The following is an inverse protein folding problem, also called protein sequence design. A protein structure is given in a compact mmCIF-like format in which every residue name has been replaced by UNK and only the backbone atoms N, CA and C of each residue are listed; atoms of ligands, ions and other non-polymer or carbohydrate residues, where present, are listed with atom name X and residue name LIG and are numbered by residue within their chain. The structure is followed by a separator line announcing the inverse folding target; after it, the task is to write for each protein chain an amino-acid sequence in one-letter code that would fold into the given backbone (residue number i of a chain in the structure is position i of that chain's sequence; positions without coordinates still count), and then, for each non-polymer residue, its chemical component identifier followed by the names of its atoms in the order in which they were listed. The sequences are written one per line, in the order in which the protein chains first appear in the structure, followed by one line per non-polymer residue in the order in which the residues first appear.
data_IF_936314016369
#
_entry.id   IF_936314016369
#
_cell.length_a   1.000
_cell.length_b   1.000
_cell.length_c   1.000
_cell.angle_alpha   90.00
_cell.angle_beta   90.00
_cell.angle_gamma   90.00
#
_symmetry.space_group_name_H-M   'P 1'
#
loop_
_entity.id
_entity.type
_entity.pdbx_description
1 polymer ?
#
# COMPACT_ATOMS: atom_id res chain seq x y z
N UNK A 1 29.46 -48.61 24.01
CA UNK A 1 30.05 -47.66 22.65
C UNK A 1 28.53 -47.16 21.84
N UNK A 2 28.01 -46.16 22.70
CA UNK A 2 28.61 -44.62 22.53
C UNK A 2 28.70 -43.81 21.63
N UNK A 3 27.73 -43.08 20.96
CA UNK A 3 27.89 -41.90 20.80
C UNK A 3 26.35 -41.21 20.88
N UNK A 4 25.67 -40.16 21.88
CA UNK A 4 26.55 -38.94 22.02
C UNK A 4 26.43 -38.08 20.96
N UNK A 5 25.19 -37.18 20.35
CA UNK A 5 25.72 -35.68 20.29
C UNK A 5 24.32 -35.59 20.50
N UNK A 6 24.63 -34.44 21.40
CA UNK A 6 23.44 -33.48 22.63
C UNK A 6 23.05 -31.92 21.78
N UNK A 7 21.75 -32.08 21.86
CA UNK A 7 21.13 -30.81 22.44
C UNK A 7 21.12 -29.35 22.01
N UNK A 8 19.70 -28.43 21.04
CA UNK A 8 19.34 -27.10 21.43
C UNK A 8 20.30 -26.04 20.54
N UNK A 9 19.20 -25.29 19.80
CA UNK A 9 19.43 -24.47 19.38
C UNK A 9 18.30 -23.69 20.03
N UNK A 10 17.80 -23.53 21.00
CA UNK A 10 17.99 -21.56 21.20
C UNK A 10 18.29 -20.42 20.23
N UNK A 11 17.36 -20.20 20.65
CA UNK A 11 17.64 -18.57 19.84
C UNK A 11 17.98 -18.27 19.14
N UNK A 12 17.97 -18.17 17.52
CA UNK A 12 18.08 -16.92 16.82
C UNK A 12 18.03 -15.91 16.86
N UNK A 13 19.07 -14.60 17.38
CA UNK A 13 19.27 -13.37 17.98
C UNK A 13 18.77 -12.97 16.57
N UNK A 14 17.90 -12.08 16.83
CA UNK A 14 17.16 -10.71 14.97
C UNK A 14 19.11 -10.07 15.02
N UNK A 15 19.24 -10.84 13.71
CA UNK A 15 20.33 -10.09 13.06
C UNK A 15 20.66 -10.36 11.93
N UNK A 16 19.64 -11.32 10.59
CA UNK A 16 20.06 -11.93 9.66
C UNK A 16 18.47 -11.80 8.11
N UNK A 17 17.93 -10.55 8.48
CA UNK A 17 17.60 -9.70 7.17
C UNK A 17 17.16 -8.38 8.03
N UNK A 18 18.16 -7.30 7.76
CA UNK A 18 18.17 -5.98 7.63
C UNK A 18 17.04 -6.03 6.97
N UNK A 19 15.79 -5.88 7.26
CA UNK A 19 14.91 -5.01 6.44
C UNK A 19 15.27 -3.45 6.23
N UNK A 20 15.83 -3.19 4.92
CA UNK A 20 16.53 -1.59 5.03
C UNK A 20 15.10 -1.49 4.97
N UNK A 21 15.15 -0.50 6.01
CA UNK A 21 13.83 0.79 6.22
C UNK A 21 14.30 1.57 5.57
N UNK A 22 14.56 2.10 4.74
CA UNK A 22 14.67 2.90 3.12
C UNK A 22 13.97 4.18 3.38
N UNK A 23 14.68 5.18 3.93
CA UNK A 23 14.29 6.24 4.53
C UNK A 23 13.70 7.46 2.28
N UNK A 24 12.34 6.78 2.28
CA UNK A 24 11.75 7.02 1.35
C UNK A 24 12.13 8.81 0.89
N UNK A 25 11.98 9.10 -0.07
CA UNK A 25 12.89 10.27 -0.59
C UNK A 25 12.26 10.85 -1.49
N UNK A 26 11.84 10.04 -2.77
CA UNK A 26 10.83 10.37 -3.48
C UNK A 26 9.56 9.11 -4.34
N UNK A 27 8.99 9.58 -4.51
CA UNK A 27 8.02 7.96 -4.93
C UNK A 27 7.03 8.71 -6.11
N UNK A 28 6.99 7.34 -7.44
CA UNK A 28 5.92 7.99 -8.45
C UNK A 28 5.32 6.90 -8.61
N UNK A 29 3.87 6.70 -9.32
CA UNK A 29 3.05 5.55 -9.70
C UNK A 29 2.82 6.13 -11.14
N UNK A 30 3.29 5.19 -12.13
CA UNK A 30 3.29 5.00 -13.61
C UNK A 30 1.96 3.93 -13.80
N UNK A 31 1.10 3.99 -14.28
CA UNK A 31 -0.22 3.32 -14.91
C UNK A 31 0.48 2.67 -16.07
N UNK A 32 0.94 1.48 -16.41
CA UNK A 32 0.39 0.42 -17.41
C UNK A 32 -0.48 0.10 -18.03
N UNK A 33 -1.19 0.66 -19.18
CA UNK A 33 -2.72 -0.38 -19.56
C UNK A 33 -2.27 -1.55 -20.17
N UNK A 34 -0.85 -1.33 -20.88
CA UNK A 34 -1.12 -2.88 -21.85
C UNK A 34 -0.74 -4.03 -20.52
N UNK A 35 -0.26 -3.84 -19.55
CA UNK A 35 -0.13 -4.66 -18.52
C UNK A 35 -1.08 -5.10 -17.45
N UNK A 36 -2.20 -4.07 -17.41
CA UNK A 36 -3.41 -3.57 -16.09
C UNK A 36 -2.26 -3.64 -14.82
N UNK A 37 -1.57 -2.83 -15.05
CA UNK A 37 -0.31 -2.58 -13.73
C UNK A 37 0.15 -1.40 -13.38
N UNK A 38 0.13 -0.80 -12.35
CA UNK A 38 0.94 0.28 -11.68
C UNK A 38 2.30 -0.42 -11.66
N UNK A 39 3.79 0.67 -11.64
CA UNK A 39 4.76 0.84 -11.58
C UNK A 39 4.89 1.70 -10.59
N UNK A 40 5.35 1.29 -9.02
CA UNK A 40 5.81 2.29 -8.06
C UNK A 40 7.31 2.22 -8.28
N UNK A 41 7.34 3.46 -8.43
CA UNK A 41 9.56 3.69 -8.42
C UNK A 41 9.42 4.43 -7.02
N UNK A 42 10.05 4.05 -6.42
CA UNK A 42 10.57 4.71 -5.31
C UNK A 42 12.25 5.06 -5.03
N UNK A 43 12.45 6.33 -4.64
CA UNK A 43 14.23 6.26 -4.59
C UNK A 43 14.06 6.98 -3.36
N UNK A 44 14.99 6.12 -2.56
CA UNK A 44 15.70 6.15 -1.19
C UNK A 44 16.51 7.61 -1.10
N UNK A 45 16.66 8.20 0.23
CA UNK A 45 17.55 9.30 0.65
C UNK A 45 19.20 8.88 0.12
N UNK A 46 19.48 7.08 0.20
CA UNK A 46 21.21 6.73 0.15
C UNK A 46 21.21 6.60 -1.21
N UNK A 47 19.67 6.77 -2.04
CA UNK A 47 20.35 7.17 -3.81
C UNK A 47 19.87 5.71 -4.57
N UNK A 48 19.35 4.83 -3.90
CA UNK A 48 18.75 3.20 -4.14
C UNK A 48 17.74 3.78 -5.03
N UNK A 49 16.93 3.13 -5.94
CA UNK A 49 16.12 2.54 -6.66
C UNK A 49 15.09 1.39 -6.52
N UNK A 50 14.25 1.63 -6.23
CA UNK A 50 13.61 0.40 -6.56
C UNK A 50 12.15 0.48 -6.96
N UNK A 51 12.00 -0.43 -8.50
CA UNK A 51 11.13 -0.78 -9.19
C UNK A 51 9.89 -1.72 -9.06
N UNK A 52 9.05 -1.28 -9.01
CA UNK A 52 7.72 -2.82 -8.49
C UNK A 52 6.15 -2.07 -8.65
N UNK A 53 6.25 -3.48 -9.75
CA UNK A 53 4.96 -4.47 -10.30
C UNK A 53 4.16 -4.00 -9.21
N UNK A 54 3.01 -2.90 -9.11
CA UNK A 54 1.57 -3.78 -8.54
C UNK A 54 0.44 -3.80 -9.20
N UNK A 55 -0.25 -5.14 -9.18
CA UNK A 55 -0.97 -5.63 -9.98
C UNK A 55 -2.47 -5.06 -9.61
N UNK A 56 -3.63 -5.04 -10.53
CA UNK A 56 -4.94 -4.34 -10.00
C UNK A 56 -5.29 -5.18 -8.57
N UNK A 57 -5.56 -6.52 -8.45
CA UNK A 57 -5.36 -7.33 -7.33
C UNK A 57 -4.56 -6.73 -6.06
N UNK A 58 -3.17 -6.33 -6.20
CA UNK A 58 -2.43 -5.56 -5.51
C UNK A 58 -2.93 -4.32 -4.95
N UNK A 59 -3.11 -3.74 -5.62
CA UNK A 59 -3.70 -1.85 -5.62
C UNK A 59 -5.02 -2.02 -4.34
N UNK A 60 -6.08 -2.82 -4.91
CA UNK A 60 -7.37 -3.17 -4.04
C UNK A 60 -6.74 -3.82 -2.37
N UNK A 61 -6.19 -4.54 -2.50
CA UNK A 61 -5.88 -5.11 -0.96
C UNK A 61 -5.02 -3.72 -0.82
N UNK A 62 -3.63 -3.14 -1.53
CA UNK A 62 -3.39 -2.04 -0.41
C UNK A 62 -3.94 -0.84 -0.02
N UNK A 63 -4.84 -0.79 -1.16
CA UNK A 63 -6.48 0.35 -0.89
C UNK A 63 -6.40 0.36 0.56
N UNK A 64 -6.99 -1.44 1.03
CA UNK A 64 -7.84 -1.18 2.24
C UNK A 64 -7.28 -1.54 3.88
N UNK A 65 -6.01 -1.95 3.05
CA UNK A 65 -5.43 -1.54 4.49
C UNK A 65 -4.54 -0.09 4.88
N UNK A 66 -4.02 1.00 4.00
CA UNK A 66 -3.94 2.04 4.47
C UNK A 66 -5.26 2.91 4.44
N UNK A 67 -6.16 2.90 3.83
CA UNK A 67 -7.33 2.96 4.70
C UNK A 67 -7.86 2.67 6.15
N UNK A 68 -7.43 1.36 6.53
CA UNK A 68 -7.61 1.39 7.84
C UNK A 68 -6.22 1.89 8.54
N UNK A 69 -5.42 1.28 8.03
CA UNK A 69 -4.64 2.39 9.26
C UNK A 69 -4.56 3.62 9.01
N UNK A 70 -5.39 4.86 8.45
CA UNK A 70 -5.82 6.14 8.82
C UNK A 70 -6.75 6.00 9.57
N UNK A 71 -8.00 5.16 9.90
CA UNK A 71 -9.18 4.85 10.38
C UNK A 71 -8.76 4.79 11.48
N UNK A 72 -7.53 3.49 12.31
CA UNK A 72 -7.17 2.96 13.34
C UNK A 72 -6.18 4.19 14.29
N UNK A 73 -6.31 5.34 13.54
CA UNK A 73 -4.84 6.67 14.19
C UNK A 73 -5.60 6.57 15.42
N UNK A 74 -4.46 6.63 16.40
CA UNK A 74 -5.29 7.00 17.65
C UNK A 74 -5.91 8.67 17.74
N UNK A 75 -5.66 9.20 17.24
CA UNK A 75 -5.94 10.74 17.03
C UNK A 75 -7.78 10.45 16.31
N UNK A 76 -7.66 9.34 15.29
CA UNK A 76 -8.84 9.11 15.34
C UNK A 76 -9.58 8.48 16.10
N UNK A 77 -9.66 7.37 16.79
CA UNK A 77 -10.34 6.25 17.15
C UNK A 77 -10.76 7.01 18.83
N UNK A 78 -9.54 7.43 19.33
CA UNK A 78 -10.25 8.24 20.63
C UNK A 78 -11.22 8.91 21.17
N UNK A 79 -12.15 9.56 19.47
CA UNK A 79 -13.22 9.96 19.04
C UNK A 79 -14.48 9.05 19.25
N UNK A 80 -15.37 9.28 19.89
CA UNK A 80 -16.73 8.34 20.39
C UNK A 80 -17.83 8.24 18.82
N UNK A 81 -17.80 9.43 18.70
CA UNK A 81 -18.73 10.00 17.36
C UNK A 81 -17.92 9.65 16.12
N UNK A 82 -18.78 8.67 15.46
CA UNK A 82 -18.07 8.49 14.24
C UNK A 82 -18.63 9.80 12.93
N UNK A 83 -19.19 10.65 13.12
CA UNK A 83 -19.39 11.98 12.43
C UNK A 83 -18.11 12.47 12.76
N UNK A 84 -17.44 12.50 14.54
CA UNK A 84 -16.36 13.68 14.67
C UNK A 84 -15.04 12.93 14.09
N UNK A 85 -14.88 11.16 14.00
CA UNK A 85 -14.17 10.28 13.30
C UNK A 85 -13.79 10.47 12.10
N UNK A 86 -14.74 10.83 11.29
CA UNK A 86 -14.93 11.40 9.92
C UNK A 86 -13.83 12.39 9.68
N UNK A 87 -14.86 13.90 10.11
CA UNK A 87 -14.07 14.72 10.44
C UNK A 87 -13.13 15.20 10.49
N UNK A 88 -12.14 14.58 11.72
CA UNK A 88 -10.76 14.80 12.35
C UNK A 88 -10.19 13.89 10.84
N UNK A 89 -10.28 12.83 10.80
CA UNK A 89 -9.50 12.09 9.41
C UNK A 89 -9.39 12.55 8.34
N UNK A 90 -10.58 13.64 8.09
CA UNK A 90 -10.11 14.63 7.00
C UNK A 90 -9.85 15.52 6.84
N UNK A 91 -9.76 16.16 8.24
CA UNK A 91 -8.53 17.65 8.61
C UNK A 91 -7.40 16.90 8.30
N UNK A 92 -6.88 15.63 8.84
CA UNK A 92 -6.08 15.28 9.10
C UNK A 92 -5.08 15.04 7.80
N UNK A 93 -6.25 14.69 6.72
CA UNK A 93 -5.66 14.32 5.44
C UNK A 93 -5.47 15.43 4.41
N UNK A 94 -5.96 16.52 4.83
CA UNK A 94 -6.10 17.86 4.22
C UNK A 94 -4.78 18.70 4.66
N UNK A 95 -4.46 18.37 5.82
CA UNK A 95 -3.12 19.11 6.95
C UNK A 95 -1.72 18.23 6.14
N UNK A 96 -1.71 17.23 5.87
CA UNK A 96 -0.92 16.40 5.20
C UNK A 96 -0.75 16.58 3.56
N UNK A 97 -1.77 17.01 3.22
CA UNK A 97 -1.88 17.10 1.24
C UNK A 97 -1.00 18.75 1.25
N UNK A 98 -1.72 19.53 2.32
CA UNK A 98 -1.00 21.15 1.90
C UNK A 98 0.29 20.86 2.41
N UNK A 99 0.97 20.11 2.87
CA UNK A 99 2.43 19.69 3.21
C UNK A 99 3.42 19.73 2.09
N UNK A 100 2.72 18.93 1.00
CA UNK A 100 3.12 17.89 0.13
C UNK A 100 3.43 18.54 -1.02
N UNK A 101 4.65 19.14 -1.83
CA UNK A 101 4.56 19.69 -3.10
C UNK A 101 4.21 18.65 -4.16
N UNK A 102 2.84 18.50 -4.94
CA UNK A 102 2.44 18.14 -5.70
C UNK A 102 3.09 17.80 -7.42
N UNK A 103 3.30 19.70 -7.50
CA UNK A 103 4.04 20.32 -8.50
C UNK A 103 5.75 19.85 -9.02
N UNK A 104 6.41 18.91 -8.18
CA UNK A 104 7.76 18.77 -7.97
C UNK A 104 7.78 17.19 -8.88
N UNK A 105 8.31 17.61 -10.17
CA UNK A 105 8.82 16.32 -10.72
C UNK A 105 9.69 15.37 -10.06
N UNK A 106 9.22 13.61 -10.60
CA UNK A 106 9.94 12.67 -9.77
C UNK A 106 11.49 12.73 -10.28
N UNK A 107 12.37 13.03 -9.80
CA UNK A 107 14.10 13.11 -10.36
C UNK A 107 14.87 11.93 -9.99
N UNK A 108 14.78 10.87 -11.02
CA UNK A 108 15.18 9.85 -11.28
C UNK A 108 16.56 10.01 -10.57
N UNK A 109 16.97 9.13 -9.60
CA UNK A 109 19.08 9.55 -10.02
C UNK A 109 19.99 9.01 -10.95
N UNK A 110 20.55 9.88 -11.57
CA UNK A 110 21.64 9.55 -12.88
C UNK A 110 22.20 8.40 -12.58
N UNK A 111 22.69 8.03 -11.44
CA UNK A 111 23.35 6.34 -11.49
C UNK A 111 22.22 6.16 -9.88
N UNK A 112 21.63 5.00 -10.02
CA UNK A 112 20.31 4.74 -9.05
C UNK A 112 21.20 3.30 -9.04
N UNK A 113 21.48 2.98 -7.24
CA UNK A 113 21.70 1.89 -7.08
C UNK A 113 20.70 0.62 -7.03
N UNK A 114 20.29 -0.47 -7.42
CA UNK A 114 19.11 -0.90 -7.80
C UNK A 114 19.50 -2.15 -6.88
N UNK A 115 18.91 -2.07 -5.53
CA UNK A 115 19.31 -3.52 -4.62
C UNK A 115 18.55 -4.83 -5.17
N UNK A 116 17.48 -4.92 -5.61
CA UNK A 116 16.66 -5.87 -6.64
C UNK A 116 16.77 -6.20 -7.88
N UNK A 117 17.66 -5.68 -8.78
CA UNK A 117 17.83 -5.47 -9.77
C UNK A 117 17.48 -4.49 -10.29
N UNK A 118 18.17 -4.45 -11.99
CA UNK A 118 17.99 -3.70 -12.94
C UNK A 118 16.20 -3.74 -13.58
N UNK A 119 15.63 -4.83 -13.14
CA UNK A 119 13.74 -5.22 -14.01
C UNK A 119 13.17 -5.01 -12.70
N UNK A 120 11.73 -4.47 -12.85
CA UNK A 120 11.31 -4.28 -11.63
C UNK A 120 10.23 -5.72 -10.90
N UNK A 121 10.28 -5.69 -10.03
CA UNK A 121 10.05 -6.92 -9.82
C UNK A 121 8.55 -6.46 -8.70
N UNK A 122 8.03 -8.06 -9.23
CA UNK A 122 6.00 -7.97 -8.58
C UNK A 122 5.62 -8.14 -7.29
N UNK A 123 5.18 -7.10 -6.83
CA UNK A 123 4.73 -7.09 -5.49
C UNK A 123 3.35 -8.55 -5.19
N UNK A 124 3.67 -9.62 -4.45
CA UNK A 124 3.15 -10.71 -4.48
C UNK A 124 2.19 -10.39 -3.22
N UNK A 125 2.84 -9.86 -1.71
CA UNK A 125 2.86 -9.54 -0.33
C UNK A 125 2.46 -8.76 0.66
N UNK A 126 1.88 -8.32 0.88
CA UNK A 126 1.57 -7.02 1.37
C UNK A 126 1.48 -7.20 3.13
N UNK A 127 1.90 -6.31 4.10
CA UNK A 127 1.72 -6.58 5.53
C UNK A 127 2.24 -4.86 6.38
N UNK A 128 1.14 -4.35 6.72
CA UNK A 128 1.43 -3.15 7.56
C UNK A 128 1.82 -3.63 8.86
N UNK A 129 3.09 -2.62 9.57
CA UNK A 129 3.43 -3.30 10.64
C UNK A 129 3.56 -1.70 11.63
N UNK A 130 3.92 -1.25 12.71
CA UNK A 130 4.24 -0.23 13.71
C UNK A 130 5.65 -0.64 14.04
N UNK A 131 6.47 0.07 13.81
CA UNK A 131 7.68 0.37 14.12
C UNK A 131 8.28 0.76 16.02
N UNK A 132 9.04 0.67 16.50
CA UNK A 132 9.63 1.16 17.97
C UNK A 132 9.22 2.61 17.84
N UNK A 133 9.58 3.84 17.15
CA UNK A 133 8.82 5.05 17.08
C UNK A 133 7.62 5.40 16.68
N UNK A 134 6.84 4.38 16.99
CA UNK A 134 5.02 4.42 16.66
C UNK A 134 4.75 4.35 15.07
N UNK A 135 5.81 4.72 14.26
CA UNK A 135 5.43 5.17 12.47
C UNK A 135 4.93 3.60 11.89
N UNK A 136 4.32 3.70 10.93
CA UNK A 136 3.65 2.57 10.07
C UNK A 136 4.71 2.82 9.15
N UNK A 137 5.11 0.98 8.83
CA UNK A 137 5.84 0.57 8.06
C UNK A 137 5.11 -0.29 7.34
N UNK A 138 5.12 0.02 5.96
CA UNK A 138 4.85 -1.19 4.52
C UNK A 138 5.53 -1.97 4.21
N UNK A 139 5.49 -3.20 4.55
CA UNK A 139 6.22 -4.10 3.73
C UNK A 139 5.89 -4.74 2.27
N UNK A 140 6.40 -4.60 1.80
CA UNK A 140 6.54 -5.43 0.19
C UNK A 140 7.06 -6.58 -0.30
N UNK A 141 6.50 -7.90 -0.45
CA UNK A 141 7.33 -8.79 -0.69
C UNK A 141 6.76 -9.25 -2.30
N UNK A 142 7.91 -9.77 -3.10
CA UNK A 142 7.81 -10.65 -4.00
C UNK A 142 6.75 -12.18 -3.67
N UNK A 143 6.67 -13.02 -4.52
CA UNK A 143 6.12 -14.35 -4.03
C UNK A 143 7.90 -15.17 -3.41
N UNK A 144 9.41 -14.64 -4.51
CA UNK A 144 10.26 -14.90 -4.09
C UNK A 144 11.35 -14.30 -4.42
N UNK A 145 12.23 -14.22 -3.46
CA UNK A 145 13.76 -12.63 -3.20
C UNK A 145 13.01 -12.44 -1.81
N UNK A 146 13.87 -10.68 -1.92
CA UNK A 146 13.78 -9.72 -0.73
C UNK A 146 12.64 -9.39 -0.70
N UNK A 147 11.94 -8.47 1.14
CA UNK A 147 11.49 -7.96 1.15
C UNK A 147 12.03 -6.37 0.97
N UNK A 148 10.96 -5.75 0.86
CA UNK A 148 11.23 -3.71 1.02
C UNK A 148 10.16 -3.34 1.64
N UNK A 149 11.18 -2.77 3.06
CA UNK A 149 10.11 -1.82 3.96
C UNK A 149 10.36 -0.36 3.81
N UNK A 150 9.38 0.02 3.69
CA UNK A 150 9.23 1.69 3.78
C UNK A 150 8.33 2.22 5.05
N UNK A 151 8.71 2.79 5.52
CA UNK A 151 8.15 3.39 6.73
C UNK A 151 7.63 4.68 5.91
N UNK A 152 6.17 4.61 6.36
CA UNK A 152 5.37 6.17 6.05
C UNK A 152 5.32 6.46 7.15
N UNK A 153 5.57 8.17 6.90
CA UNK A 153 4.92 9.36 8.22
C UNK A 153 3.39 9.63 7.37
N UNK A 154 2.92 10.29 8.47
CA UNK A 154 1.52 10.40 8.47
C UNK A 154 1.05 11.30 6.76
N UNK A 155 2.10 12.21 6.57
CA UNK A 155 2.22 12.93 5.53
C UNK A 155 2.50 11.93 4.28
N UNK A 156 3.32 10.88 3.84
CA UNK A 156 3.38 10.39 2.98
C UNK A 156 2.32 9.04 2.97
N UNK A 157 1.49 8.76 4.09
CA UNK A 157 0.65 7.50 4.08
C UNK A 157 -0.33 8.57 3.24
N UNK A 158 -1.05 10.03 3.80
CA UNK A 158 -1.70 10.72 3.01
C UNK A 158 -1.65 11.02 1.22
N UNK A 159 -0.39 11.49 1.42
CA UNK A 159 0.02 11.43 -0.10
C UNK A 159 0.23 10.37 -1.14
N UNK A 160 0.07 9.55 -0.48
CA UNK A 160 0.82 8.06 -1.22
C UNK A 160 -1.03 7.21 -1.45
N UNK A 161 -1.92 7.75 -0.36
CA UNK A 161 -3.18 7.41 -0.48
C UNK A 161 -4.04 8.23 -1.91
N UNK A 162 -3.32 9.80 -2.15
CA UNK A 162 -4.06 10.48 -2.74
C UNK A 162 -3.63 10.30 -4.24
N UNK A 163 -2.11 9.94 -4.23
CA UNK A 163 -1.79 9.72 -5.99
C UNK A 163 -2.14 8.56 -6.50
N UNK A 164 -2.05 7.44 -5.04
CA UNK A 164 -2.88 6.08 -5.75
C UNK A 164 -4.39 6.09 -6.47
N UNK A 165 -4.71 7.53 -5.39
CA UNK A 165 -6.71 7.48 -6.23
C UNK A 165 -6.81 7.84 -7.19
N UNK A 166 -5.89 9.08 -8.21
CA UNK A 166 -5.33 9.41 -8.76
C UNK A 166 -5.14 8.35 -9.92
N UNK A 167 -4.37 7.62 -9.60
CA UNK A 167 -3.81 6.67 -10.38
C UNK A 167 -4.88 5.28 -10.81
N UNK A 168 -5.66 4.71 -9.86
CA UNK A 168 -6.97 3.95 -9.98
C UNK A 168 -7.85 4.53 -10.73
N UNK A 169 -8.25 5.64 -10.54
CA UNK A 169 -9.11 6.96 -11.72
C UNK A 169 -8.92 7.04 -12.90
N UNK A 170 -7.72 6.81 -13.14
CA UNK A 170 -6.97 7.05 -14.60
C UNK A 170 -7.33 5.08 -14.67
N UNK A 171 -7.11 4.37 -14.51
CA UNK A 171 -7.13 2.92 -14.44
C UNK A 171 -8.71 2.39 -15.05
N UNK A 172 -9.14 3.03 -14.68
CA UNK A 172 -10.60 2.66 -14.75
C UNK A 172 -11.37 1.18 -14.77
N UNK A 173 -10.76 0.81 -13.17
CA UNK A 173 -10.68 -0.75 -13.05
C UNK A 173 -12.59 -0.89 -12.06
N UNK A 174 -13.03 0.11 -11.95
CA UNK A 174 -14.28 -0.02 -11.70
C UNK A 174 -15.05 -0.60 -12.57
N UNK A 175 -14.88 -1.51 -12.70
CA UNK A 175 -16.20 -2.84 -13.62
C UNK A 175 -17.24 -3.17 -12.90
N UNK A 176 -18.31 -2.47 -13.68
CA UNK A 176 -19.43 -3.34 -13.37
C UNK A 176 -19.77 -3.82 -14.52
N UNK A 177 -20.00 -5.32 -14.27
CA UNK A 177 -20.70 -6.07 -15.06
C UNK A 177 -22.08 -6.16 -14.98
N UNK A 178 -22.94 -5.95 -15.22
CA UNK A 178 -24.66 -6.16 -15.27
C UNK A 178 -24.52 -6.77 -16.31
N UNK A 179 -25.22 -8.27 -16.49
CA UNK A 179 -25.48 -9.18 -17.18
C UNK A 179 -27.25 -8.63 -18.06
N UNK A 180 -27.24 -8.38 -19.10
CA UNK A 180 -28.78 -7.78 -19.45
C UNK A 180 -29.28 -9.29 -19.47
N UNK A 181 -30.60 -9.01 -18.58
CA UNK A 181 -31.32 -10.12 -18.66
C UNK A 181 -31.35 -10.81 -17.24
N UNK A 182 -30.65 -10.24 -16.25
CA UNK A 182 -30.96 -10.68 -15.38
C UNK A 182 -32.31 -10.13 -14.04
N UNK A 183 -33.55 -10.61 -14.56
CA UNK A 183 -34.29 -10.04 -14.33
C UNK A 183 -34.80 -9.73 -13.09
N UNK A 184 -35.19 -8.60 -12.72
CA UNK A 184 -36.44 -7.97 -11.61
C UNK A 184 -37.20 -9.06 -11.39
N UNK A 185 -37.33 -9.44 -10.47
CA UNK A 185 -38.67 -10.46 -10.33
C UNK A 185 -39.62 -8.73 -10.58
N UNK A 186 -40.98 -8.74 -11.70
CA UNK A 186 -41.54 -8.83 -11.69
C UNK A 186 -43.09 -9.32 -10.57
N UNK A 187 -43.20 -8.36 -10.12
CA UNK A 187 -44.10 -8.44 -8.05
C UNK A 187 -45.34 -8.06 -9.57
N UNK A 188 -46.10 -9.31 -9.67
CA UNK A 188 -46.97 -9.73 -10.27
C UNK A 188 -47.84 -9.27 -9.07
N UNK A 189 -48.39 -8.21 -8.99
CA UNK A 189 -49.53 -7.70 -8.17
C UNK A 189 -51.16 -8.41 -9.17
N UNK A 190 -51.29 -9.02 -8.33
CA UNK A 190 -52.48 -9.96 -9.12
C UNK A 190 -53.87 -8.85 -9.02
N UNK A 191 -54.20 -8.24 -10.13
CA UNK A 191 -55.64 -7.54 -9.99
C UNK A 191 -56.23 -8.15 -9.74
N UNK A 192 -57.16 -7.69 -8.59
CA UNK A 192 -58.51 -8.22 -7.87
C UNK A 192 -59.46 -6.64 -8.28
N UNK A 193 -59.98 -7.28 -9.60
CA UNK A 193 -61.41 -6.82 -10.07
C UNK A 193 -62.18 -7.79 -8.89
N UNK A 194 -63.58 -6.48 -8.07
CA UNK A 194 -64.52 -7.37 -8.12
C UNK A 194 -64.29 -7.34 -6.26
#
# INVERSE_FOLDING_TARGET
MTNSAAWVALWLPGDAVRAMVASLYQFRFEYSAEEDRVLFRVSTTDRAEYLIWFTRRYVKMLWRQLQQSVELHPEVVRHASPVTRKSVAAFRRDTALAKTDFSREYEAPKVADRPLGEQPIVAARLRISTNAASMKVMHISPLSGKEISVALTDELLHSFLHILGQIVAKAEWDLDFAVPGDGVPVEIVPDRLH
#
